data_IF_215783525669
#
_entry.id   IF_215783525669
#
_cell.length_a   1.000
_cell.length_b   1.000
_cell.length_c   1.000
_cell.angle_alpha   90.00
_cell.angle_beta   90.00
_cell.angle_gamma   90.00
#
_symmetry.space_group_name_H-M   'P 1'
#
loop_
_entity.id
_entity.type
_entity.pdbx_description
1 polymer ?
#
# COMPACT_ATOMS: atom_id res chain seq x y z
N UNK A 1 41.01 -28.29 -1.57
CA UNK A 1 40.08 -27.33 -0.66
C UNK A 1 38.46 -27.48 -1.35
N UNK A 2 37.70 -28.34 -1.18
CA UNK A 2 36.62 -28.33 -1.98
C UNK A 2 35.68 -27.46 -1.42
N UNK A 3 35.27 -26.31 -2.09
CA UNK A 3 34.26 -25.25 -1.82
C UNK A 3 32.65 -26.20 -2.22
N UNK A 4 32.45 -26.55 -1.35
CA UNK A 4 30.89 -26.81 -1.14
C UNK A 4 30.01 -25.55 -1.33
N UNK A 5 29.58 -25.28 -2.71
CA UNK A 5 29.04 -24.20 -2.54
C UNK A 5 26.96 -24.90 -2.54
N UNK A 6 27.00 -24.57 -1.06
CA UNK A 6 25.55 -24.85 -1.02
C UNK A 6 24.79 -23.60 -1.24
N UNK A 7 24.02 -24.09 -2.40
CA UNK A 7 22.81 -23.94 -3.38
C UNK A 7 22.16 -23.88 -2.24
N UNK A 8 21.87 -22.99 -1.51
CA UNK A 8 20.37 -22.26 -0.92
C UNK A 8 19.51 -22.60 -1.48
N UNK A 9 18.75 -23.53 -2.42
CA UNK A 9 17.31 -23.59 -3.23
C UNK A 9 16.55 -23.57 -1.90
N UNK A 10 15.96 -22.03 -2.68
CA UNK A 10 15.00 -21.48 -1.79
C UNK A 10 13.72 -22.18 -2.58
N UNK A 11 13.27 -22.72 -1.30
CA UNK A 11 11.94 -23.52 -2.07
C UNK A 11 10.82 -22.78 -3.04
N UNK A 12 10.54 -23.14 -3.99
CA UNK A 12 9.57 -22.40 -4.72
C UNK A 12 8.36 -21.78 -4.09
N UNK A 13 7.91 -21.05 -4.26
CA UNK A 13 6.61 -20.65 -3.03
C UNK A 13 5.17 -21.19 -3.37
N UNK A 14 5.38 -22.01 -4.74
CA UNK A 14 3.99 -22.43 -5.53
C UNK A 14 4.28 -23.83 -5.01
N UNK A 15 5.46 -24.52 -4.53
CA UNK A 15 5.14 -25.99 -3.87
C UNK A 15 4.75 -25.92 -2.31
N UNK A 16 5.53 -24.95 -1.87
CA UNK A 16 5.81 -24.54 -0.33
C UNK A 16 5.93 -23.26 -0.03
N UNK A 17 4.97 -22.21 0.37
CA UNK A 17 4.77 -20.79 0.92
C UNK A 17 4.98 -20.93 2.32
N UNK A 18 5.21 -21.46 2.79
CA UNK A 18 5.45 -21.58 5.09
C UNK A 18 6.28 -20.46 5.05
N UNK A 19 7.49 -20.39 4.72
CA UNK A 19 8.63 -19.28 5.06
C UNK A 19 7.99 -17.98 4.67
N UNK A 20 7.27 -17.85 3.53
CA UNK A 20 7.14 -16.42 3.10
C UNK A 20 6.08 -15.72 3.79
N UNK A 21 6.76 -15.28 5.09
CA UNK A 21 5.61 -14.62 6.25
C UNK A 21 5.59 -13.09 5.86
N UNK A 22 4.59 -13.14 5.92
CA UNK A 22 4.16 -11.07 5.43
C UNK A 22 4.67 -10.60 6.94
N UNK A 23 5.73 -9.75 7.11
CA UNK A 23 6.13 -8.87 7.94
C UNK A 23 6.00 -7.03 7.85
N UNK A 24 5.69 -6.42 8.57
CA UNK A 24 6.04 -4.85 8.92
C UNK A 24 7.39 -4.45 9.28
N UNK A 25 8.44 -3.41 8.66
CA UNK A 25 8.97 -3.29 9.18
C UNK A 25 9.08 -1.68 9.11
N UNK A 26 9.31 -0.86 10.61
CA UNK A 26 8.91 0.64 10.51
C UNK A 26 10.47 1.02 11.07
N UNK A 27 10.78 1.96 10.91
CA UNK A 27 11.62 3.21 10.87
C UNK A 27 10.97 4.83 11.21
N UNK A 28 11.64 5.70 11.87
CA UNK A 28 11.09 7.30 11.98
C UNK A 28 10.87 7.30 10.52
N UNK A 29 11.70 7.07 9.27
CA UNK A 29 10.61 7.67 8.31
C UNK A 29 10.04 6.88 7.11
N UNK A 30 9.94 5.90 7.35
CA UNK A 30 9.78 4.28 6.63
C UNK A 30 9.11 3.70 6.76
N UNK A 31 7.74 2.69 6.45
CA UNK A 31 7.36 1.59 6.32
C UNK A 31 7.54 0.90 5.58
N UNK A 32 8.07 -0.48 5.82
CA UNK A 32 7.91 -1.49 4.90
C UNK A 32 7.17 -2.95 5.10
N UNK A 33 6.41 -3.06 4.20
CA UNK A 33 5.72 -4.06 4.05
C UNK A 33 6.03 -5.50 3.19
N UNK A 34 6.27 -6.65 3.76
CA UNK A 34 7.28 -7.66 2.90
C UNK A 34 7.24 -8.94 2.99
N UNK A 35 6.76 -9.72 2.54
CA UNK A 35 6.98 -11.32 2.51
C UNK A 35 8.36 -12.28 2.14
N UNK A 36 8.77 -11.67 1.85
CA UNK A 36 9.70 -11.94 0.72
C UNK A 36 9.91 -12.56 -0.41
N UNK A 37 8.63 -12.32 -1.46
CA UNK A 37 8.28 -12.26 -2.37
C UNK A 37 7.45 -11.09 -2.86
N UNK A 38 7.50 -10.02 -2.44
CA UNK A 38 7.10 -8.51 -2.60
C UNK A 38 7.17 -7.61 -1.45
N UNK A 39 7.58 -6.77 -2.33
CA UNK A 39 8.18 -5.61 -0.80
C UNK A 39 7.00 -4.75 -1.34
N UNK A 40 6.72 -3.25 -0.17
CA UNK A 40 6.20 -2.46 -0.60
C UNK A 40 7.14 -1.45 0.22
N UNK A 41 7.54 -0.22 0.10
CA UNK A 41 7.85 0.75 1.12
C UNK A 41 7.40 2.40 0.95
N UNK A 42 6.84 2.53 2.01
CA UNK A 42 6.07 3.76 1.98
C UNK A 42 7.19 4.88 2.73
N UNK A 43 7.47 6.05 2.17
CA UNK A 43 7.96 7.24 3.00
C UNK A 43 6.80 8.11 3.97
N UNK A 44 6.54 8.41 5.04
CA UNK A 44 5.93 8.93 6.19
C UNK A 44 5.67 10.40 5.82
N UNK A 45 6.74 10.78 5.65
CA UNK A 45 6.84 12.47 5.73
C UNK A 45 7.84 12.88 4.65
N UNK A 46 7.02 13.94 3.86
CA UNK A 46 5.86 14.85 4.13
C UNK A 46 4.57 14.43 4.18
N UNK A 47 4.25 13.61 3.53
CA UNK A 47 2.92 12.94 3.13
C UNK A 47 3.10 11.42 2.80
N UNK A 48 2.61 10.23 3.30
CA UNK A 48 2.67 8.90 2.99
C UNK A 48 2.58 8.93 1.51
N UNK A 49 3.65 8.32 0.49
CA UNK A 49 3.69 7.57 -0.94
C UNK A 49 4.41 6.60 -0.79
N UNK A 50 4.05 5.50 -1.63
CA UNK A 50 5.05 4.28 -1.88
C UNK A 50 6.13 5.04 -2.75
N UNK A 51 7.56 4.77 -2.29
CA UNK A 51 9.06 4.73 -2.93
C UNK A 51 9.73 4.02 -3.24
N UNK A 52 9.02 2.32 -2.86
CA UNK A 52 9.52 1.48 -3.98
C UNK A 52 8.10 0.38 -3.77
N UNK A 53 8.09 -0.88 -4.52
CA UNK A 53 7.99 -1.52 -5.15
C UNK A 53 8.04 -2.82 -5.56
N UNK A 54 8.50 -3.82 -5.52
CA UNK A 54 10.05 -4.48 -5.35
C UNK A 54 9.29 -6.02 -5.82
N UNK A 55 9.72 -6.57 -6.48
CA UNK A 55 8.94 -8.28 -6.89
C UNK A 55 10.80 -9.20 -6.91
N UNK A 56 10.58 -9.21 -5.95
CA UNK A 56 11.55 -9.94 -4.94
C UNK A 56 11.98 -11.52 -5.57
N UNK A 57 10.77 -11.98 -6.12
CA UNK A 57 11.24 -13.11 -7.20
C UNK A 57 12.10 -13.23 -8.03
N UNK A 58 12.11 -12.13 -8.74
CA UNK A 58 13.17 -11.94 -10.11
C UNK A 58 13.91 -10.56 -9.89
N UNK A 59 14.01 -10.05 -8.51
CA UNK A 59 14.81 -9.02 -8.27
C UNK A 59 14.60 -7.62 -8.88
N UNK A 60 13.21 -7.57 -9.60
CA UNK A 60 12.99 -6.13 -10.13
C UNK A 60 12.58 -5.09 -9.27
N UNK A 61 12.76 -3.68 -9.62
CA UNK A 61 12.19 -2.92 -8.98
C UNK A 61 11.23 -2.52 -9.91
N UNK A 62 9.91 -2.42 -9.58
CA UNK A 62 8.81 -2.19 -10.70
C UNK A 62 8.24 -0.27 -10.43
N UNK A 63 9.01 0.17 -9.47
CA UNK A 63 8.63 1.91 -9.53
C UNK A 63 9.25 2.46 -10.21
N UNK A 64 8.74 3.81 -11.08
CA UNK A 64 9.50 4.51 -11.90
C UNK A 64 9.59 5.95 -11.33
N UNK A 65 7.90 6.54 -10.67
CA UNK A 65 7.78 7.70 -10.39
C UNK A 65 6.99 7.57 -9.33
N UNK A 66 6.90 8.15 -8.23
CA UNK A 66 5.74 8.00 -7.25
C UNK A 66 4.52 9.19 -7.60
N UNK A 67 3.76 8.56 -7.34
CA UNK A 67 2.07 8.84 -7.21
C UNK A 67 1.31 8.97 -6.32
N UNK A 68 0.42 9.84 -5.97
CA UNK A 68 -0.44 9.53 -5.00
C UNK A 68 -1.23 8.04 -4.47
N UNK A 69 -0.98 7.68 -3.51
CA UNK A 69 -2.16 6.62 -2.99
C UNK A 69 -3.16 6.23 -3.65
N UNK A 70 -3.66 7.26 -3.76
CA UNK A 70 -5.24 7.70 -4.99
C UNK A 70 -5.23 9.04 -5.15
N UNK A 71 -6.71 8.34 -5.69
CA UNK A 71 -6.97 9.68 -6.41
C UNK A 71 -8.64 9.95 -6.23
N UNK A 72 -9.45 10.77 -5.55
CA UNK A 72 -10.92 10.72 -5.29
C UNK A 72 -11.30 12.00 -6.05
N UNK A 73 -12.33 11.99 -6.55
CA UNK A 73 -13.19 13.36 -7.40
C UNK A 73 -14.48 13.19 -6.27
N UNK A 74 -14.36 13.97 -5.27
CA UNK A 74 -15.42 14.65 -4.59
C UNK A 74 -16.32 15.65 -5.02
N UNK A 75 -17.77 16.15 -5.25
CA UNK A 75 -18.23 17.00 -5.74
C UNK A 75 -17.50 17.41 -7.20
N UNK A 76 -17.47 16.75 -8.14
CA UNK A 76 -16.51 17.00 -9.49
C UNK A 76 -15.20 17.68 -9.30
N UNK A 77 -14.51 17.87 -8.03
CA UNK A 77 -12.83 18.08 -7.67
C UNK A 77 -12.59 17.05 -7.57
N UNK A 78 -10.83 17.27 -8.51
CA UNK A 78 -9.86 15.74 -7.79
C UNK A 78 -9.21 16.10 -6.76
N UNK A 79 -9.16 15.13 -5.81
CA UNK A 79 -8.18 15.23 -4.39
C UNK A 79 -7.42 14.05 -4.46
N UNK A 80 -6.01 14.37 -4.53
CA UNK A 80 -5.48 13.11 -4.18
C UNK A 80 -4.69 12.77 -2.93
N UNK A 81 -5.03 11.69 -2.76
CA UNK A 81 -4.98 11.25 -1.44
C UNK A 81 -3.05 10.87 -1.26
N UNK A 82 -2.13 11.32 -0.16
CA UNK A 82 -0.89 11.35 -0.16
C UNK A 82 -0.41 11.49 -1.21
N UNK A 83 0.72 10.99 -1.52
CA UNK A 83 1.94 11.16 -2.28
C UNK A 83 2.82 12.50 -2.28
N UNK A 84 3.91 12.24 -3.03
CA UNK A 84 4.75 13.45 -3.25
C UNK A 84 4.76 13.73 -5.00
N UNK A 85 5.45 15.21 -4.81
CA UNK A 85 5.48 15.83 -5.94
C UNK A 85 6.69 16.40 -6.37
N UNK A 86 6.78 16.93 -7.54
CA UNK A 86 7.85 17.70 -8.08
C UNK A 86 9.15 17.02 -7.90
N UNK A 87 9.35 15.20 -8.27
CA UNK A 87 10.18 14.56 -8.96
C UNK A 87 10.89 14.91 -10.18
N UNK A 88 12.33 15.15 -10.73
CA UNK A 88 12.68 15.86 -11.54
C UNK A 88 12.71 15.17 -12.45
N UNK A 89 12.92 13.94 -12.45
CA UNK A 89 12.49 12.75 -13.89
C UNK A 89 11.72 11.51 -13.67
N UNK A 90 10.72 11.34 -14.44
CA UNK A 90 9.91 10.57 -14.37
C UNK A 90 9.82 8.93 -14.96
N UNK A 91 10.80 8.65 -15.26
CA UNK A 91 11.51 6.93 -15.62
C UNK A 91 12.58 6.30 -14.87
N UNK A 92 12.61 7.32 -13.71
CA UNK A 92 13.71 6.46 -12.90
C UNK A 92 13.59 6.82 -11.38
N UNK A 93 13.79 6.71 -10.09
CA UNK A 93 13.44 6.97 -9.00
C UNK A 93 14.75 7.11 -8.21
N UNK A 94 15.16 7.90 -7.99
CA UNK A 94 16.45 7.65 -7.07
C UNK A 94 16.64 8.80 -5.52
N UNK A 95 16.66 7.85 -4.02
CA UNK A 95 16.39 8.67 -3.03
C UNK A 95 17.00 9.91 -3.16
N UNK A 96 17.51 10.51 -3.78
CA UNK A 96 18.41 12.14 -3.68
C UNK A 96 16.75 12.48 -3.79
N UNK A 97 15.86 12.13 -4.80
CA UNK A 97 14.94 12.74 -5.34
C UNK A 97 13.77 13.12 -4.21
N UNK A 98 13.97 11.89 -3.81
CA UNK A 98 12.64 11.95 -2.15
C UNK A 98 12.96 13.00 -1.49
N UNK A 99 14.24 13.51 -0.57
CA UNK A 99 14.28 14.42 0.00
C UNK A 99 14.35 15.99 -0.77
N UNK A 100 13.78 15.81 -1.45
CA UNK A 100 13.24 17.54 -2.38
C UNK A 100 11.81 17.70 -2.52
N UNK A 101 11.17 16.55 -2.82
CA UNK A 101 10.11 16.27 -3.44
C UNK A 101 9.34 16.78 -1.73
N UNK A 102 7.77 17.56 -2.36
CA UNK A 102 6.88 17.96 -1.29
C UNK A 102 5.42 17.64 -1.53
N UNK A 103 4.40 17.72 -0.41
CA UNK A 103 3.31 17.21 -0.60
C UNK A 103 2.60 18.17 -1.48
N UNK A 104 1.34 17.58 -1.83
CA UNK A 104 0.33 18.79 -2.76
C UNK A 104 -0.79 19.45 -1.72
N UNK A 105 -0.73 20.40 -2.12
CA UNK A 105 -1.67 21.63 -1.13
C UNK A 105 -3.47 21.24 -0.71
N UNK A 106 -3.81 20.40 -1.89
CA UNK A 106 -4.77 20.65 -2.21
C UNK A 106 -5.15 18.34 -1.89
N UNK A 107 -3.91 17.75 -1.88
CA UNK A 107 -3.92 15.90 -1.24
C UNK A 107 -4.38 15.79 0.39
N UNK A 108 -5.49 14.98 0.71
CA UNK A 108 -5.40 14.23 2.02
C UNK A 108 -4.11 13.95 2.53
N UNK A 109 -3.67 14.56 3.97
CA UNK A 109 -2.60 14.61 4.37
C UNK A 109 -2.48 13.37 5.10
N UNK A 110 -1.69 12.45 5.45
CA UNK A 110 -1.55 11.77 6.70
C UNK A 110 -1.41 11.96 7.72
N UNK A 111 -2.36 11.60 8.59
CA UNK A 111 -2.49 11.47 10.27
C UNK A 111 -1.70 10.23 11.34
N UNK A 112 -2.31 9.26 10.58
CA UNK A 112 -1.58 7.78 11.65
C UNK A 112 -1.57 7.20 10.91
N UNK A 113 -1.01 5.59 11.23
CA UNK A 113 -1.01 4.50 10.65
C UNK A 113 -1.66 3.48 12.05
N UNK A 114 -1.87 2.27 11.23
CA UNK A 114 -2.33 1.36 12.22
C UNK A 114 -1.49 -0.37 11.49
N UNK A 115 -0.70 -0.91 12.07
CA UNK A 115 -0.59 -2.24 11.73
C UNK A 115 -0.94 -3.44 12.47
N UNK A 116 -1.52 -4.53 11.76
CA UNK A 116 -1.95 -5.23 12.74
C UNK A 116 -2.06 -7.11 11.57
N UNK A 117 -3.00 -7.73 11.67
CA UNK A 117 -3.19 -9.21 10.97
C UNK A 117 -4.03 -8.58 9.80
N UNK A 118 -4.38 -9.22 9.18
CA UNK A 118 -5.20 -9.05 7.73
C UNK A 118 -7.04 -9.94 8.68
N UNK A 119 -7.81 -9.49 7.95
CA UNK A 119 -9.67 -9.13 8.65
C UNK A 119 -10.09 -9.72 7.47
N UNK A 120 -11.39 -10.16 8.02
CA UNK A 120 -12.53 -11.21 7.23
C UNK A 120 -13.07 -9.53 6.85
N UNK A 121 -12.97 -9.28 5.12
CA UNK A 121 -14.05 -8.25 5.27
C UNK A 121 -15.47 -8.33 4.27
N UNK A 122 -15.41 -10.11 3.95
CA UNK A 122 -16.58 -10.38 3.95
C UNK A 122 -16.78 -11.48 4.22
N UNK A 123 -18.06 -12.48 4.05
CA UNK A 123 -18.35 -13.54 4.66
C UNK A 123 -17.93 -14.70 3.50
N UNK A 124 -16.24 -15.02 3.47
CA UNK A 124 -16.45 -16.89 2.76
C UNK A 124 -16.49 -17.43 3.10
N UNK A 125 -16.93 -18.80 2.21
CA UNK A 125 -17.18 -20.13 2.84
C UNK A 125 -16.40 -20.78 1.86
N UNK A 126 -15.43 -21.16 1.31
CA UNK A 126 -15.12 -22.19 0.49
C UNK A 126 -15.97 -23.00 0.49
N UNK A 127 -15.99 -23.54 -0.89
CA UNK A 127 -16.68 -24.65 -1.30
C UNK A 127 -15.96 -26.22 -0.87
N UNK A 128 -15.84 -26.90 -0.03
CA UNK A 128 -15.07 -27.87 0.44
C UNK A 128 -14.79 -29.01 -0.54
N UNK A 129 -15.58 -29.03 -1.71
CA UNK A 129 -15.72 -30.07 -2.89
C UNK A 129 -14.03 -29.66 -3.72
N UNK A 130 -13.52 -27.94 -3.50
CA UNK A 130 -12.61 -27.95 -4.51
C UNK A 130 -11.48 -27.90 -3.97
N UNK A 131 -11.43 -27.53 -2.61
CA UNK A 131 -10.17 -27.64 -1.81
C UNK A 131 -9.58 -28.55 -1.39
N UNK A 132 -8.38 -28.65 -1.72
CA UNK A 132 -7.16 -29.89 -1.16
C UNK A 132 -6.53 -29.66 0.15
N UNK A 133 -6.79 -28.31 0.88
CA UNK A 133 -6.30 -27.44 2.03
C UNK A 133 -7.60 -26.66 2.74
N UNK A 134 -7.50 -26.73 3.85
CA UNK A 134 -8.27 -26.06 5.09
C UNK A 134 -7.55 -24.85 4.79
N UNK A 135 -7.70 -23.75 3.81
CA UNK A 135 -7.17 -22.17 4.39
C UNK A 135 -7.82 -21.85 5.16
N UNK A 136 -6.99 -20.94 6.07
CA UNK A 136 -7.73 -20.37 7.19
C UNK A 136 -8.63 -18.88 6.05
N UNK A 137 -9.21 -18.52 7.00
CA UNK A 137 -10.06 -17.27 6.10
C UNK A 137 -10.23 -16.14 7.56
N UNK A 138 -9.93 -15.26 7.63
CA UNK A 138 -9.31 -14.85 6.37
C UNK A 138 -7.97 -15.12 6.41
N UNK A 139 -7.43 -15.10 4.83
CA UNK A 139 -5.94 -15.73 4.80
C UNK A 139 -4.97 -14.84 5.54
N UNK A 140 -3.94 -15.68 6.29
CA UNK A 140 -3.09 -14.85 7.21
C UNK A 140 -2.17 -14.17 6.33
N UNK A 141 -1.99 -12.83 7.11
CA UNK A 141 -0.76 -12.27 6.20
C UNK A 141 -0.67 -10.66 7.23
N UNK A 142 -0.19 -9.67 6.98
CA UNK A 142 -0.38 -8.55 7.93
C UNK A 142 -0.72 -7.12 6.70
N UNK A 143 -1.72 -6.56 7.99
CA UNK A 143 -2.72 -5.15 7.34
C UNK A 143 -1.60 -3.86 7.76
N UNK A 144 -1.74 -2.91 6.74
CA UNK A 144 -1.40 -1.26 7.05
C UNK A 144 -2.70 -0.27 6.91
N UNK A 145 -3.10 0.17 7.49
CA UNK A 145 -3.75 0.99 7.55
C UNK A 145 -3.74 2.59 7.41
N UNK A 146 -3.39 3.70 6.71
CA UNK A 146 -2.84 4.87 6.43
C UNK A 146 -4.30 5.43 6.64
N UNK A 147 -4.05 6.70 7.85
CA UNK A 147 -5.02 7.36 8.10
C UNK A 147 -5.18 9.06 7.42
N UNK A 148 -6.27 9.41 6.55
CA UNK A 148 -5.71 10.34 5.93
C UNK A 148 -7.14 11.84 6.14
N UNK A 149 -6.62 12.86 6.24
CA UNK A 149 -7.70 14.09 6.43
C UNK A 149 -7.52 14.70 5.36
N UNK A 150 -8.74 15.49 5.31
CA UNK A 150 -8.72 16.74 4.08
C UNK A 150 -7.08 17.93 4.38
N UNK A 151 -6.73 18.33 3.71
CA UNK A 151 -5.60 19.49 3.83
C UNK A 151 -6.58 20.43 4.93
N UNK A 152 -5.54 21.56 5.27
CA UNK A 152 -5.93 22.60 5.98
C UNK A 152 -7.24 23.57 5.37
N UNK A 153 -6.73 23.63 3.92
CA UNK A 153 -6.82 24.34 2.94
C UNK A 153 -8.19 24.19 2.30
N UNK A 154 -8.56 22.87 2.31
CA UNK A 154 -9.64 22.36 1.91
C UNK A 154 -11.12 22.96 1.82
N UNK A 155 -11.90 23.15 0.92
CA UNK A 155 -13.28 23.47 1.14
C UNK A 155 -14.23 22.74 2.22
N UNK A 156 -14.77 23.52 2.93
CA UNK A 156 -15.40 23.37 3.68
C UNK A 156 -16.54 21.85 4.22
N UNK A 157 -16.95 22.30 2.82
CA UNK A 157 -17.62 20.23 3.06
C UNK A 157 -16.72 18.98 3.00
N UNK A 158 -15.65 18.93 2.37
CA UNK A 158 -14.75 18.04 2.83
C UNK A 158 -13.87 18.30 4.11
N UNK A 159 -13.96 18.90 4.68
CA UNK A 159 -13.29 19.20 6.25
C UNK A 159 -12.84 18.06 7.20
N UNK A 160 -14.44 17.41 6.77
CA UNK A 160 -14.75 16.29 7.89
C UNK A 160 -14.54 14.87 7.08
N UNK A 161 -13.81 14.97 5.75
CA UNK A 161 -13.98 13.80 5.58
C UNK A 161 -12.28 12.96 5.71
N UNK A 162 -12.70 12.07 6.40
CA UNK A 162 -11.52 11.15 6.11
C UNK A 162 -11.55 9.90 5.51
N UNK A 163 -10.23 9.44 4.82
CA UNK A 163 -10.07 8.58 3.93
C UNK A 163 -9.06 7.61 4.52
N UNK A 164 -8.97 6.25 4.46
CA UNK A 164 -8.28 5.36 4.69
C UNK A 164 -7.92 4.76 3.60
N UNK A 165 -6.26 4.25 3.35
CA UNK A 165 -5.83 3.41 2.12
C UNK A 165 -5.49 2.28 2.87
N UNK A 166 -6.00 1.26 2.70
CA UNK A 166 -5.32 -0.38 3.05
C UNK A 166 -4.64 -1.41 2.78
N UNK A 167 -3.64 -1.66 3.13
CA UNK A 167 -2.65 -2.63 2.20
C UNK A 167 -2.70 -3.97 3.17
N UNK A 168 -3.33 -4.93 2.76
CA UNK A 168 -3.15 -6.52 3.15
C UNK A 168 -1.84 -6.73 1.76
N UNK A 169 -1.21 -7.74 2.67
CA UNK A 169 -0.46 -8.48 2.14
C UNK A 169 -0.42 -10.22 3.07
N UNK A 170 -0.69 -11.15 2.08
CA UNK A 170 -0.60 -12.66 2.10
C UNK A 170 0.61 -13.59 2.49
N UNK A 171 0.75 -14.47 3.52
CA UNK A 171 1.32 -15.27 3.98
C UNK A 171 1.23 -16.41 2.60
N UNK A 172 2.73 -16.36 2.15
CA UNK A 172 2.99 -17.80 1.24
C UNK A 172 2.61 -16.99 -0.11
N UNK A 173 2.41 -16.09 -0.68
CA UNK A 173 1.84 -16.15 -1.99
C UNK A 173 2.59 -14.25 -1.87
N UNK A 174 2.41 -13.81 -3.62
CA UNK A 174 3.26 -12.88 -3.81
C UNK A 174 1.64 -11.87 -3.97
N UNK A 175 0.36 -11.78 -3.28
CA UNK A 175 -0.45 -11.63 -3.10
C UNK A 175 -0.43 -10.54 -2.17
N UNK A 176 -0.95 -8.89 -3.11
CA UNK A 176 -0.78 -7.44 -2.82
C UNK A 176 -2.28 -7.16 -2.53
N UNK A 177 -2.85 -7.03 -1.97
CA UNK A 177 -4.05 -6.20 -1.85
C UNK A 177 -4.38 -4.94 -1.58
N UNK A 178 -5.23 -4.08 -1.63
CA UNK A 178 -5.23 -2.67 -1.89
C UNK A 178 -6.86 -2.06 -1.72
N UNK A 179 -7.41 -1.69 -0.64
CA UNK A 179 -8.44 -0.94 -0.61
C UNK A 179 -8.30 0.18 -0.02
N UNK A 180 -10.05 1.54 -0.46
CA UNK A 180 -10.09 2.90 0.03
C UNK A 180 -11.44 2.47 1.03
N UNK A 181 -11.23 3.56 1.83
CA UNK A 181 -12.57 3.63 2.80
C UNK A 181 -12.68 5.42 2.85
N UNK A 182 -14.06 5.67 2.30
CA UNK A 182 -14.10 7.19 2.58
C UNK A 182 -15.03 7.43 3.45
N UNK A 183 -14.86 8.25 4.58
CA UNK A 183 -15.93 8.44 5.69
C UNK A 183 -16.06 9.92 6.04
N UNK A 184 -17.51 10.52 5.50
CA UNK A 184 -17.71 11.76 5.89
C UNK A 184 -18.47 11.79 7.14
N UNK A 185 -17.91 12.28 8.39
CA UNK A 185 -18.48 12.92 9.51
C UNK A 185 -19.10 14.34 9.34
N UNK A 186 -18.98 14.58 8.04
CA UNK A 186 -19.62 16.49 7.92
C UNK A 186 -21.44 16.31 8.56
N UNK A 187 -22.05 17.51 8.17
CA UNK A 187 -23.40 17.27 8.18
C UNK A 187 -23.85 17.60 7.31
N UNK A 188 -23.03 17.42 5.64
CA UNK A 188 -23.41 18.05 4.60
C UNK A 188 -22.58 16.75 3.59
N UNK A 189 -24.08 16.43 2.58
CA UNK A 189 -23.38 15.37 2.31
C UNK A 189 -22.61 15.45 1.16
N UNK A 190 -22.00 14.56 0.91
CA UNK A 190 -20.95 14.74 -0.87
C UNK A 190 -21.19 13.93 -1.10
N UNK A 191 -20.62 13.93 -3.05
CA UNK A 191 -20.77 13.09 -3.71
C UNK A 191 -19.45 12.30 -4.43
N UNK A 192 -19.61 11.28 -4.05
CA UNK A 192 -18.14 10.13 -4.30
C UNK A 192 -18.21 10.15 -5.74
N UNK A 193 -17.83 10.95 -6.82
CA UNK A 193 -18.12 10.88 -8.42
C UNK A 193 -17.38 9.81 -8.98
N UNK A 194 -15.78 9.65 -8.27
CA UNK A 194 -14.84 8.32 -9.08
C UNK A 194 -13.90 8.12 -8.27
N UNK A 195 -13.10 7.43 -8.32
CA UNK A 195 -12.04 6.98 -7.62
C UNK A 195 -10.85 5.90 -8.60
N UNK A 196 -9.31 6.70 -7.93
CA UNK A 196 -8.63 5.78 -8.61
C UNK A 196 -7.91 5.10 -7.27
N UNK A 197 -7.80 3.63 -7.15
CA UNK A 197 -7.43 3.05 -6.19
C UNK A 197 -6.54 2.71 -6.17
N UNK A 198 -5.54 2.66 -7.15
CA UNK A 198 -3.68 2.60 -7.57
C UNK A 198 -3.51 2.87 -8.76
N UNK A 199 -2.47 3.65 -8.32
CA UNK A 199 -1.95 4.48 -9.68
C UNK A 199 -0.08 4.05 -9.50
N UNK A 200 0.14 3.89 -10.09
CA UNK A 200 1.32 3.03 -10.42
C UNK A 200 2.56 3.64 -11.67
N UNK A 201 3.62 4.20 -11.47
CA UNK A 201 4.26 4.73 -12.75
C UNK A 201 5.59 3.27 -12.31
N UNK A 202 5.08 2.14 -13.47
CA UNK A 202 6.24 1.08 -13.89
C UNK A 202 6.64 1.30 -14.53
#
# INVERSE_FOLDING_TARGET
>A
VQYSLALNLQKDWLIDGSSYQAKVTTTDKELCLSNGLLSRTFILSPNVATIAFDNLMNGNAELRAIRPEAVLTINGMEYPVGGLYKQPVQNFLNNDFIEDMISCDTAFTYVSHTVGETIERFPYRPKQEWLSNKNPWPAPGKRIVFTYKAAPRAPEMIRNVTVKVIYELYDGAPILSKQIEVENQGKSSIVLNSFKSEILAL
#
